data_IF_086234692041
#
_entry.id   IF_086234692041
#
_cell.length_a   1.000
_cell.length_b   1.000
_cell.length_c   1.000
_cell.angle_alpha   90.00
_cell.angle_beta   90.00
_cell.angle_gamma   90.00
#
_symmetry.space_group_name_H-M   'P 1'
#
loop_
_entity.id
_entity.type
_entity.pdbx_description
1 polymer ?
#
# COMPACT_ATOMS: atom_id res chain seq x y z
N UNK A 1 -22.51 -19.14 15.56
CA UNK A 1 -21.55 -19.05 14.40
C UNK A 1 -21.32 -17.10 14.49
N UNK A 2 -19.97 -16.62 15.09
CA UNK A 2 -19.89 -15.76 15.04
C UNK A 2 -19.70 -15.10 12.71
N UNK A 3 -20.50 -13.79 12.44
CA UNK A 3 -20.75 -13.59 11.38
C UNK A 3 -18.85 -13.18 10.67
N UNK A 4 -18.67 -13.65 9.85
CA UNK A 4 -17.48 -13.29 8.88
C UNK A 4 -17.44 -11.88 8.90
N UNK A 5 -16.31 -11.42 9.86
CA UNK A 5 -16.17 -10.08 8.99
C UNK A 5 -15.91 -9.90 7.70
N UNK A 6 -16.06 -8.45 6.88
CA UNK A 6 -15.41 -8.23 5.76
C UNK A 6 -14.45 -8.29 5.77
N UNK A 7 -13.14 -8.21 6.57
CA UNK A 7 -12.07 -8.55 6.42
C UNK A 7 -11.31 -9.44 6.21
N UNK A 8 -12.29 -10.63 7.46
CA UNK A 8 -12.06 -11.91 7.30
C UNK A 8 -12.31 -12.73 5.73
N UNK A 9 -13.24 -12.39 5.39
CA UNK A 9 -13.55 -12.93 4.00
C UNK A 9 -12.69 -12.12 2.92
N UNK A 10 -12.49 -10.94 2.91
CA UNK A 10 -11.38 -10.77 1.83
C UNK A 10 -9.74 -11.54 2.35
N UNK A 11 -8.95 -11.83 3.40
CA UNK A 11 -8.32 -12.23 3.98
C UNK A 11 -7.96 -13.50 3.39
N UNK A 12 -9.34 -14.70 3.63
CA UNK A 12 -9.34 -15.61 3.03
C UNK A 12 -9.10 -15.68 1.80
N UNK A 13 -9.69 -14.56 1.33
CA UNK A 13 -9.74 -14.60 -0.50
C UNK A 13 -7.93 -14.87 -1.10
N UNK A 14 -7.51 -13.65 -0.28
CA UNK A 14 -6.19 -13.24 -0.50
C UNK A 14 -5.38 -14.45 -0.44
N UNK A 15 -5.42 -14.95 0.78
CA UNK A 15 -4.71 -16.81 1.07
C UNK A 15 -4.42 -17.16 -0.16
N UNK A 16 -5.44 -17.56 -0.46
CA UNK A 16 -5.97 -18.56 -1.55
C UNK A 16 -5.82 -18.44 -3.01
N UNK A 17 -5.46 -17.21 -2.85
CA UNK A 17 -4.84 -16.47 -4.40
C UNK A 17 -3.25 -16.77 -4.87
N UNK A 18 -3.11 -17.61 -5.18
CA UNK A 18 -1.16 -18.03 -5.22
C UNK A 18 -0.97 -17.73 -6.80
N UNK A 19 -1.99 -18.23 -7.92
CA UNK A 19 -1.47 -18.45 -9.25
C UNK A 19 -2.08 -16.87 -10.25
N UNK A 20 -1.10 -16.16 -10.29
CA UNK A 20 -1.96 -14.80 -11.52
C UNK A 20 -1.78 -15.19 -12.62
N UNK A 21 -2.83 -14.50 -13.93
CA UNK A 21 -2.39 -14.19 -15.34
C UNK A 21 -1.02 -13.65 -15.82
N UNK A 22 -0.60 -14.30 -16.49
CA UNK A 22 0.91 -13.67 -17.26
C UNK A 22 0.45 -12.07 -16.91
N UNK A 23 -0.40 -11.52 -18.34
CA UNK A 23 -0.89 -10.16 -18.44
C UNK A 23 -0.59 -9.56 -16.71
N UNK A 24 -1.13 -9.98 -16.11
CA UNK A 24 -1.08 -9.01 -14.74
C UNK A 24 0.31 -9.19 -14.08
N UNK A 25 0.64 -10.01 -14.39
CA UNK A 25 2.52 -10.09 -13.98
C UNK A 25 3.74 -9.55 -14.67
N UNK A 26 3.43 -9.34 -16.35
CA UNK A 26 3.73 -8.10 -16.85
C UNK A 26 3.45 -6.91 -16.47
N UNK A 27 1.80 -6.35 -16.16
CA UNK A 27 2.19 -5.15 -15.76
C UNK A 27 2.20 -5.08 -14.66
N UNK A 28 2.41 -6.20 -13.27
CA UNK A 28 3.09 -5.57 -12.69
C UNK A 28 4.96 -5.54 -12.37
N UNK A 29 5.48 -6.06 -13.23
CA UNK A 29 6.52 -5.70 -13.52
C UNK A 29 7.02 -4.00 -14.49
N UNK A 30 5.63 -3.97 -15.21
CA UNK A 30 5.84 -2.77 -15.57
C UNK A 30 5.94 -1.43 -14.75
N UNK A 31 4.53 -1.77 -13.82
CA UNK A 31 4.57 -0.52 -12.72
C UNK A 31 5.99 -0.68 -11.59
N UNK A 32 6.59 -2.08 -11.43
CA UNK A 32 8.17 -2.01 -11.05
C UNK A 32 8.77 -0.65 -11.31
N UNK A 33 9.05 -1.01 -12.88
CA UNK A 33 9.89 -0.23 -13.76
C UNK A 33 9.45 1.28 -13.36
N UNK A 34 8.15 1.45 -13.74
CA UNK A 34 7.97 3.00 -13.31
C UNK A 34 8.18 3.61 -12.27
N UNK A 35 7.83 2.95 -10.66
CA UNK A 35 8.13 3.58 -9.56
C UNK A 35 9.91 3.71 -9.75
N UNK A 36 10.56 2.83 -10.34
CA UNK A 36 11.88 2.83 -10.03
C UNK A 36 12.99 4.16 -11.00
N UNK A 37 11.81 4.13 -12.05
CA UNK A 37 12.04 5.07 -13.16
C UNK A 37 11.97 6.71 -12.36
N UNK A 38 10.58 6.62 -11.92
CA UNK A 38 10.11 8.07 -10.98
C UNK A 38 10.93 8.42 -9.72
N UNK A 39 11.52 7.46 -9.16
CA UNK A 39 12.49 7.52 -7.37
C UNK A 39 14.03 7.74 -7.74
N UNK A 40 14.28 7.26 -9.22
CA UNK A 40 15.58 7.91 -9.82
C UNK A 40 15.60 9.33 -10.41
N UNK A 41 14.73 9.69 -11.50
CA UNK A 41 14.09 11.07 -11.80
C UNK A 41 14.65 11.84 -10.76
N UNK A 42 13.09 11.61 -10.04
CA UNK A 42 12.84 12.41 -8.35
C UNK A 42 14.05 12.96 -8.13
N UNK A 43 15.30 12.07 -7.76
CA UNK A 43 16.15 12.10 -6.68
C UNK A 43 16.76 13.61 -6.49
N UNK A 44 16.83 14.44 -7.22
CA UNK A 44 17.26 15.97 -6.88
C UNK A 44 16.71 16.78 -6.62
N UNK A 45 15.19 16.28 -6.35
CA UNK A 45 14.02 17.07 -5.95
C UNK A 45 14.13 17.69 -4.62
N UNK A 46 13.92 18.50 -3.73
CA UNK A 46 14.07 18.64 -2.60
C UNK A 46 13.49 18.32 -1.78
N UNK A 47 12.38 17.27 -1.55
CA UNK A 47 11.90 16.59 -0.77
C UNK A 47 12.30 14.87 -0.47
N UNK A 48 13.07 14.55 -1.83
CA UNK A 48 14.07 13.45 -2.37
C UNK A 48 15.07 13.48 -1.14
N UNK A 49 15.69 14.89 -1.69
CA UNK A 49 16.92 15.15 -0.79
C UNK A 49 16.54 15.18 0.86
N UNK A 50 15.59 15.50 1.10
CA UNK A 50 15.11 15.70 2.51
C UNK A 50 15.18 14.26 3.16
N UNK A 51 14.18 13.11 2.48
CA UNK A 51 13.56 12.22 3.24
C UNK A 51 15.29 11.30 3.30
N UNK A 52 16.17 11.48 2.39
CA UNK A 52 17.58 10.71 1.96
C UNK A 52 18.30 11.17 3.62
N UNK A 53 18.14 12.78 3.77
CA UNK A 53 18.67 12.76 5.16
C UNK A 53 17.99 12.05 6.42
N UNK A 54 16.74 12.04 6.18
CA UNK A 54 16.25 11.02 7.24
C UNK A 54 16.63 9.96 7.05
N UNK A 55 16.82 9.50 6.14
CA UNK A 55 17.16 7.71 6.27
C UNK A 55 18.60 7.72 6.08
N UNK A 56 19.62 8.73 6.10
CA UNK A 56 20.60 8.37 6.58
C UNK A 56 21.72 8.67 8.11
N UNK A 57 20.25 8.71 8.78
CA UNK A 57 20.08 8.70 10.11
C UNK A 57 19.74 7.42 10.79
N UNK A 58 19.21 6.93 10.34
CA UNK A 58 19.16 5.18 10.45
C UNK A 58 19.99 4.42 10.30
N UNK A 59 20.25 3.09 11.30
CA UNK A 59 21.21 2.25 10.56
C UNK A 59 19.70 0.75 10.02
N UNK A 60 20.24 0.64 9.09
CA UNK A 60 19.52 -0.83 8.70
C UNK A 60 20.22 -1.54 7.03
N UNK A 61 19.66 -1.87 6.79
CA UNK A 61 20.15 -2.70 5.49
C UNK A 61 19.62 -2.37 4.12
N UNK A 62 18.43 -2.30 4.61
CA UNK A 62 17.62 -1.38 3.36
C UNK A 62 17.87 -0.40 2.72
N UNK A 63 18.17 -0.67 1.03
CA UNK A 63 18.86 0.55 0.08
C UNK A 63 17.72 1.84 0.22
N UNK A 64 17.81 2.58 0.05
CA UNK A 64 17.55 3.84 -1.02
C UNK A 64 17.65 3.82 -2.23
N UNK A 65 16.73 4.10 -2.90
CA UNK A 65 16.74 3.88 -3.99
C UNK A 65 17.65 5.13 -4.97
N UNK A 66 18.72 4.58 -6.03
CA UNK A 66 19.52 5.61 -6.46
C UNK A 66 20.61 6.42 -5.56
N UNK A 67 20.54 5.85 -4.02
CA UNK A 67 21.63 5.97 -3.36
C UNK A 67 22.27 5.38 -3.22
N UNK A 68 23.59 5.69 -2.25
CA UNK A 68 24.65 4.59 -1.72
C UNK A 68 24.57 4.51 -0.26
N UNK A 69 22.99 5.08 0.46
CA UNK A 69 22.42 4.75 1.88
C UNK A 69 21.58 3.65 2.14
N UNK A 70 21.86 2.80 3.05
CA UNK A 70 21.03 1.41 3.78
C UNK A 70 20.20 2.29 4.87
N UNK A 71 19.02 1.94 5.34
CA UNK A 71 18.15 2.30 6.25
C UNK A 71 17.62 1.00 6.66
N UNK A 72 16.94 1.24 8.22
CA UNK A 72 15.92 0.54 8.35
C UNK A 72 14.60 0.24 7.46
N UNK A 73 14.21 -0.72 7.75
CA UNK A 73 12.92 -1.04 6.68
C UNK A 73 12.04 0.21 6.62
N UNK A 74 11.86 0.75 7.50
CA UNK A 74 10.62 1.69 7.49
C UNK A 74 11.16 2.74 7.04
N UNK A 75 12.18 3.07 7.76
CA UNK A 75 13.05 4.77 7.39
C UNK A 75 13.27 4.60 5.53
N UNK A 76 14.04 3.37 5.04
CA UNK A 76 13.68 3.16 3.65
C UNK A 76 12.69 2.97 2.50
N UNK A 77 11.63 2.36 3.30
CA UNK A 77 10.10 2.23 2.62
C UNK A 77 9.59 3.99 2.48
N UNK A 78 10.04 4.74 3.43
CA UNK A 78 9.78 6.07 3.88
C UNK A 78 10.31 6.79 2.86
N UNK A 79 11.53 6.71 2.57
CA UNK A 79 12.55 7.62 1.50
C UNK A 79 12.13 7.62 0.43
N UNK A 80 12.03 6.05 -0.15
CA UNK A 80 11.53 5.40 -1.46
C UNK A 80 9.94 5.68 -1.98
N UNK A 81 8.86 5.42 -0.90
CA UNK A 81 7.75 6.27 -1.66
C UNK A 81 7.91 7.64 -2.15
N UNK A 82 8.58 8.69 -0.82
CA UNK A 82 8.36 9.83 -1.33
C UNK A 82 9.53 10.17 -2.25
N UNK A 83 10.67 9.59 -2.52
CA UNK A 83 11.35 9.61 -3.81
C UNK A 83 10.27 9.09 -5.14
N UNK A 84 9.66 7.75 -4.65
CA UNK A 84 8.46 7.51 -6.13
C UNK A 84 7.56 8.62 -6.07
N UNK A 85 7.27 8.84 -5.19
CA UNK A 85 6.37 10.26 -5.55
C UNK A 85 6.78 11.07 -6.38
N UNK A 86 8.06 12.20 -6.15
CA UNK A 86 8.24 13.10 -6.15
C UNK A 86 8.11 13.71 -7.43
N UNK A 87 7.32 13.32 -8.75
CA UNK A 87 7.50 13.61 -9.47
C UNK A 87 5.85 13.70 -10.15
N UNK A 88 4.61 12.48 -9.77
CA UNK A 88 3.54 12.83 -9.08
C UNK A 88 3.29 11.98 -10.85
N UNK A 89 4.24 11.02 -11.19
CA UNK A 89 4.12 10.86 -12.75
C UNK A 89 3.29 8.93 -12.44
N UNK A 90 4.26 8.31 -11.50
CA UNK A 90 4.01 7.20 -11.14
C UNK A 90 2.60 6.54 -11.20
N UNK A 91 2.34 5.01 -11.33
CA UNK A 91 1.15 4.31 -11.38
C UNK A 91 -0.02 5.03 -11.07
N UNK A 92 -1.36 4.87 -11.34
CA UNK A 92 -2.78 5.08 -10.63
C UNK A 92 -3.41 4.04 -11.06
N UNK A 93 -3.97 4.02 -9.99
CA UNK A 93 -5.71 3.22 -10.35
C UNK A 93 -6.66 3.90 -10.50
N UNK A 94 -7.07 3.52 -11.56
CA UNK A 94 -8.42 4.51 -12.33
C UNK A 94 -9.72 4.63 -11.32
N UNK A 95 -9.86 3.33 -10.77
CA UNK A 95 -11.10 3.30 -10.26
C UNK A 95 -11.12 3.47 -8.47
N UNK A 96 -10.18 3.19 -7.85
CA UNK A 96 -9.69 4.03 -6.74
C UNK A 96 -8.91 5.24 -6.62
N UNK A 97 -8.51 6.05 -7.78
CA UNK A 97 -8.16 7.65 -7.56
C UNK A 97 -7.06 7.59 -6.82
N UNK A 98 -6.16 6.62 -7.08
CA UNK A 98 -5.13 6.09 -5.96
C UNK A 98 -3.87 5.56 -6.59
N UNK A 99 -2.67 6.27 -6.02
CA UNK A 99 -1.04 6.05 -6.20
C UNK A 99 -0.76 4.90 -5.76
N UNK A 100 -1.00 3.32 -5.93
CA UNK A 100 -0.82 2.64 -5.33
C UNK A 100 0.67 1.85 -5.15
N UNK A 101 1.20 2.04 -5.96
CA UNK A 101 2.79 1.75 -6.38
C UNK A 101 3.48 2.31 -5.57
N UNK A 102 3.49 3.45 -5.23
CA UNK A 102 4.47 4.31 -4.51
C UNK A 102 4.31 3.87 -2.93
N UNK A 103 2.54 2.88 -2.37
CA UNK A 103 3.05 2.38 -1.15
C UNK A 103 3.75 1.03 -1.29
N UNK A 104 3.21 -0.38 -2.33
CA UNK A 104 3.17 -1.46 -2.49
C UNK A 104 5.02 -1.49 -2.63
N UNK A 105 5.80 -0.30 -3.57
CA UNK A 105 6.90 -1.05 -4.11
C UNK A 105 8.30 -0.84 -2.83
N UNK A 106 7.91 0.35 -2.67
CA UNK A 106 9.04 0.54 -1.15
C UNK A 106 8.68 -0.80 0.01
N UNK A 107 7.81 -0.75 0.32
CA UNK A 107 7.46 -1.93 1.31
C UNK A 107 7.91 -3.19 0.66
N UNK A 108 7.42 -3.55 -0.14
CA UNK A 108 8.17 -4.71 -0.80
C UNK A 108 9.80 -4.78 -1.11
N UNK A 109 10.41 -3.56 -1.59
CA UNK A 109 11.86 -3.49 -1.58
C UNK A 109 12.16 -3.86 0.29
N UNK A 110 11.43 -3.52 0.72
CA UNK A 110 12.23 -3.05 2.11
C UNK A 110 12.40 -4.77 2.90
N UNK A 111 10.86 -5.40 2.61
CA UNK A 111 10.65 -6.68 3.30
C UNK A 111 11.93 -7.61 2.65
N UNK A 112 11.91 -7.45 1.20
CA UNK A 112 12.89 -8.26 0.25
C UNK A 112 14.13 -8.00 0.57
N UNK A 113 14.65 -6.65 1.15
CA UNK A 113 16.16 -6.76 0.99
C UNK A 113 16.51 -7.60 2.53
N UNK A 114 15.26 -7.42 3.86
CA UNK A 114 15.26 -7.97 5.01
C UNK A 114 14.97 -9.49 4.93
N UNK A 115 14.79 -10.04 3.95
CA UNK A 115 14.34 -11.49 3.94
C UNK A 115 15.34 -12.17 2.51
N UNK A 116 16.38 -12.19 2.30
CA UNK A 116 17.09 -12.65 0.57
C UNK A 116 16.31 -14.11 0.46
N UNK A 117 15.78 -14.81 0.87
CA UNK A 117 15.27 -15.83 1.33
C UNK A 117 13.95 -16.23 0.71
N UNK A 118 13.08 -15.39 0.27
CA UNK A 118 11.69 -15.42 0.42
C UNK A 118 11.11 -16.24 -0.99
N UNK A 119 10.21 -17.09 -0.48
CA UNK A 119 10.20 -17.62 -1.59
C UNK A 119 8.83 -17.10 -2.50
N UNK A 120 8.14 -16.38 -2.33
CA UNK A 120 7.15 -15.48 -2.92
C UNK A 120 8.23 -14.35 -4.23
N UNK A 121 8.06 -14.42 -4.89
CA UNK A 121 8.42 -12.61 -5.92
C UNK A 121 7.48 -11.65 -4.94
N UNK A 122 8.43 -10.86 -4.91
CA UNK A 122 7.71 -9.26 -4.85
C UNK A 122 6.64 -8.77 -5.86
N UNK A 123 6.99 -9.35 -7.31
CA UNK A 123 5.75 -8.52 -7.89
C UNK A 123 4.40 -9.36 -8.28
N UNK A 124 4.74 -10.58 -7.46
CA UNK A 124 3.28 -11.71 -7.38
C UNK A 124 2.86 -11.05 -6.06
N UNK A 125 3.72 -10.62 -5.32
CA UNK A 125 3.04 -10.54 -4.17
C UNK A 125 2.17 -8.67 -4.16
N UNK A 126 2.65 -7.56 -5.02
CA UNK A 126 1.98 -6.96 -5.54
C UNK A 126 0.80 -6.76 -5.94
N UNK A 127 0.78 -7.69 -6.97
CA UNK A 127 -0.63 -8.72 -7.60
C UNK A 127 -2.03 -8.41 -6.18
N UNK A 128 -2.10 -8.77 -5.04
CA UNK A 128 -2.85 -8.95 -4.25
C UNK A 128 -2.91 -7.34 -3.46
N UNK A 129 -1.97 -6.60 -3.14
CA UNK A 129 -2.00 -5.40 -2.80
C UNK A 129 -2.79 -3.89 -3.45
N UNK A 130 -2.77 -4.38 -5.14
CA UNK A 130 -3.21 -3.65 -5.66
C UNK A 130 -4.87 -4.21 -6.21
N UNK A 131 -4.89 -5.78 -5.72
CA UNK A 131 -6.22 -5.83 -5.85
C UNK A 131 -7.41 -5.86 -4.72
N UNK A 132 -6.54 -5.44 -3.16
CA UNK A 132 -7.65 -5.33 -2.14
C UNK A 132 -7.36 -3.95 -2.17
N UNK A 133 -6.28 -3.02 -2.60
CA UNK A 133 -6.53 -1.28 -2.34
C UNK A 133 -7.53 -0.99 -3.60
N UNK A 134 -7.62 -1.36 -4.88
CA UNK A 134 -8.83 -1.60 -5.69
C UNK A 134 -10.25 -1.61 -5.49
N UNK A 135 -10.10 -2.78 -5.12
CA UNK A 135 -11.99 -3.14 -4.55
C UNK A 135 -12.03 -1.98 -3.51
N UNK A 136 -11.49 -1.78 -2.51
CA UNK A 136 -11.70 -1.28 -1.66
C UNK A 136 -11.88 0.68 -1.80
N UNK A 137 -11.06 0.54 -2.93
CA UNK A 137 -11.37 2.40 -3.13
C UNK A 137 -12.44 2.41 -4.26
N UNK A 138 -12.52 1.75 -4.51
CA UNK A 138 -13.86 1.60 -5.98
C UNK A 138 -15.48 2.03 -5.35
N UNK A 139 -15.56 1.32 -4.31
CA UNK A 139 -16.28 1.37 -2.56
C UNK A 139 -16.21 2.90 -1.88
N UNK A 140 -14.98 2.86 -1.60
CA UNK A 140 -14.58 3.88 -0.54
C UNK A 140 -14.38 5.42 -0.90
N UNK A 141 -14.16 5.45 -1.96
CA UNK A 141 -13.55 6.67 -2.89
C UNK A 141 -14.73 7.63 -3.11
N UNK A 142 -15.17 8.23 -2.88
CA UNK A 142 -16.26 9.52 -3.91
C UNK A 142 -15.77 11.18 -3.55
N UNK A 143 -16.41 11.46 -4.43
CA UNK A 143 -16.01 12.87 -4.83
C UNK A 143 -16.36 13.94 -3.36
N UNK A 144 -16.79 13.48 -2.71
CA UNK A 144 -16.98 14.31 -1.05
C UNK A 144 -15.61 14.25 -0.51
N UNK A 145 -15.60 12.46 -0.23
CA UNK A 145 -14.20 12.13 0.29
C UNK A 145 -12.94 12.46 -0.32
N UNK A 146 -13.03 12.64 -1.59
CA UNK A 146 -11.19 13.09 -2.13
C UNK A 146 -11.27 14.63 -2.05
N UNK A 147 -12.14 15.33 -1.59
CA UNK A 147 -12.05 17.10 -1.54
C UNK A 147 -11.25 17.23 -0.49
N UNK A 148 -11.58 16.06 0.38
CA UNK A 148 -10.91 16.57 1.80
C UNK A 148 -10.07 15.53 2.21
N UNK A 149 -9.85 14.50 1.56
CA UNK A 149 -8.77 13.25 1.92
C UNK A 149 -8.19 12.56 0.63
N UNK A 150 -7.33 12.41 0.91
CA UNK A 150 -6.21 11.79 -0.81
C UNK A 150 -6.12 10.32 -0.87
N UNK A 151 -6.74 9.90 -1.76
CA UNK A 151 -7.37 8.47 -1.87
C UNK A 151 -5.94 7.59 -1.45
N UNK A 152 -4.59 8.09 -2.07
CA UNK A 152 -3.66 7.57 -2.19
C UNK A 152 -3.02 6.63 -0.45
N UNK A 153 -3.74 8.08 0.50
CA UNK A 153 -3.50 7.82 2.11
C UNK A 153 -4.21 7.18 2.54
N UNK A 154 -5.47 6.73 2.24
CA UNK A 154 -6.64 5.65 2.43
C UNK A 154 -6.10 4.71 2.21
N UNK A 155 -5.94 4.16 0.77
CA UNK A 155 -6.12 2.90 -0.08
C UNK A 155 -4.51 2.44 0.01
N UNK A 156 -3.68 2.88 0.23
CA UNK A 156 -2.12 3.05 0.34
C UNK A 156 -1.90 1.89 1.64
N UNK A 157 -2.10 2.43 2.39
CA UNK A 157 -1.59 1.67 3.80
C UNK A 157 -2.41 -0.03 3.59
N UNK A 158 -3.80 0.08 3.25
CA UNK A 158 -4.09 -1.59 2.69
C UNK A 158 -3.73 -2.12 2.01
N UNK A 159 -3.02 -1.68 0.74
CA UNK A 159 -2.44 -1.92 -0.48
C UNK A 159 -0.87 -2.45 0.31
N UNK A 160 -0.49 -1.82 -0.04
CA UNK A 160 0.90 -2.40 0.68
C UNK A 160 1.33 -3.22 1.85
N UNK A 161 0.16 -3.24 2.78
CA UNK A 161 0.13 -4.24 3.40
C UNK A 161 -0.18 -5.20 3.25
N UNK A 162 -1.43 -5.65 2.75
CA UNK A 162 -1.59 -6.78 2.16
C UNK A 162 -0.45 -7.31 0.85
N UNK A 163 0.01 -6.31 -0.01
CA UNK A 163 1.01 -7.00 -0.66
C UNK A 163 2.38 -7.56 -0.08
N UNK A 164 2.48 -7.00 1.42
CA UNK A 164 3.64 -7.40 2.62
C UNK A 164 3.41 -8.59 3.02
N UNK A 165 2.34 -8.75 3.24
CA UNK A 165 1.28 -9.89 4.22
C UNK A 165 1.89 -11.28 2.73
N UNK A 166 1.04 -10.82 1.86
CA UNK A 166 1.52 -12.26 0.78
C UNK A 166 3.29 -12.44 0.55
N UNK A 167 3.69 -11.23 0.44
CA UNK A 167 5.29 -11.57 0.53
C UNK A 167 5.89 -12.63 1.72
N UNK A 168 5.69 -12.14 2.69
CA UNK A 168 5.71 -12.76 4.02
C UNK A 168 4.97 -14.13 4.41
N UNK A 169 3.86 -14.42 3.45
CA UNK A 169 2.92 -15.53 3.72
C UNK A 169 2.45 -15.52 4.86
N UNK A 170 2.43 -14.46 5.36
CA UNK A 170 0.88 -14.25 6.84
C UNK A 170 -0.19 -15.38 6.58
N UNK A 171 -0.18 -16.42 7.74
CA UNK A 171 -1.72 -16.85 7.81
C UNK A 171 -2.79 -15.60 8.13
N UNK A 172 -4.08 -16.73 8.08
CA UNK A 172 -5.12 -15.60 8.03
C UNK A 172 -5.09 -14.63 9.34
N UNK A 173 -5.17 -15.32 10.47
CA UNK A 173 -4.81 -14.09 11.45
C UNK A 173 -3.85 -13.17 11.26
N UNK A 174 -2.54 -13.28 11.21
CA UNK A 174 -1.60 -12.60 11.07
C UNK A 174 -2.04 -10.98 10.15
N UNK A 175 -2.49 -11.95 8.59
CA UNK A 175 -2.93 -10.69 7.23
C UNK A 175 -4.68 -10.04 7.91
N UNK A 176 -5.48 -10.13 9.02
CA UNK A 176 -6.31 -9.93 9.21
C UNK A 176 -5.74 -8.93 10.19
N UNK A 177 -4.99 -8.91 11.40
CA UNK A 177 -4.20 -8.08 12.14
C UNK A 177 -3.30 -7.00 11.63
N UNK A 178 -2.84 -7.26 10.58
CA UNK A 178 -1.90 -6.25 10.12
C UNK A 178 -2.68 -5.47 9.06
N UNK A 179 -3.74 -5.89 8.33
CA UNK A 179 -5.02 -4.72 7.77
C UNK A 179 -5.28 -3.94 8.69
N UNK A 180 -5.85 -4.02 9.83
CA UNK A 180 -6.33 -3.82 10.93
C UNK A 180 -5.56 -2.68 11.44
N UNK A 181 -4.33 -2.96 11.72
CA UNK A 181 -3.48 -1.88 11.67
C UNK A 181 -3.56 -1.05 10.79
N UNK A 182 -2.88 -1.66 10.11
CA UNK A 182 -3.17 -0.52 8.43
C UNK A 182 -4.30 0.30 7.96
N UNK A 183 -5.83 -0.46 8.47
CA UNK A 183 -6.38 0.53 8.33
C UNK A 183 -6.92 1.75 9.47
N UNK A 184 -6.49 1.51 10.72
CA UNK A 184 -6.15 2.74 11.71
C UNK A 184 -4.85 3.43 11.38
N UNK A 185 -4.09 3.03 10.73
CA UNK A 185 -2.79 4.04 10.58
C UNK A 185 -2.84 4.77 8.89
N UNK A 186 -3.98 5.02 8.53
CA UNK A 186 -4.36 5.63 7.02
C UNK A 186 -4.70 6.95 7.77
N UNK A 187 -3.97 8.12 6.55
CA UNK A 187 -4.25 9.25 6.69
C UNK A 187 -3.78 9.88 5.31
N UNK A 188 -3.95 11.50 5.50
CA UNK A 188 -3.81 12.33 4.43
C UNK A 188 -4.10 13.14 4.04
N UNK A 189 -4.74 14.28 4.53
CA UNK A 189 -5.66 15.81 4.37
C UNK A 189 -5.40 16.54 2.42
N UNK A 190 -6.11 16.74 2.10
CA UNK A 190 -5.57 17.50 0.42
C UNK A 190 -6.36 18.82 0.36
N UNK A 191 -5.12 19.33 1.96
CA UNK A 191 -5.12 20.84 1.95
C UNK A 191 -4.16 21.73 1.33
N UNK A 192 -3.13 20.97 0.58
CA UNK A 192 -1.91 21.21 -0.70
C UNK A 192 -2.40 21.89 -1.55
N UNK A 193 -3.35 21.49 -1.97
CA UNK A 193 -3.51 22.01 -3.41
C UNK A 193 -4.37 23.92 -2.83
N UNK A 194 -4.29 24.20 -1.88
CA UNK A 194 -4.98 25.06 -1.49
C UNK A 194 -4.00 26.02 -1.13
N UNK A 195 -2.84 25.39 0.29
CA UNK A 195 -1.50 26.55 0.86
C UNK A 195 -0.32 26.22 -0.10
N UNK A 196 -0.05 25.17 -1.05
CA UNK A 196 0.95 25.19 -2.44
C UNK A 196 2.21 24.17 -1.44
N UNK A 197 1.64 23.55 -0.11
CA UNK A 197 2.69 23.30 0.30
C UNK A 197 3.33 21.42 0.14
N UNK A 198 4.34 20.99 0.42
CA UNK A 198 4.91 19.81 -0.25
C UNK A 198 4.54 18.38 0.57
N UNK A 199 3.32 18.83 1.53
CA UNK A 199 2.88 17.65 2.09
C UNK A 199 2.50 16.56 1.59
N UNK A 200 2.04 16.98 0.48
CA UNK A 200 1.89 15.80 -1.07
C UNK A 200 2.99 15.05 -0.91
N UNK A 201 3.71 15.38 -1.06
CA UNK A 201 5.58 14.10 -1.42
C UNK A 201 5.33 13.22 -0.29
N UNK A 202 5.58 13.79 0.94
CA UNK A 202 5.57 12.82 2.33
C UNK A 202 4.34 11.66 2.47
N UNK A 203 3.19 11.83 2.02
CA UNK A 203 2.21 11.42 2.74
C UNK A 203 1.82 9.78 2.47
N UNK A 204 2.78 8.93 0.94
CA UNK A 204 2.91 8.11 0.74
C UNK A 204 3.96 7.19 0.96
N UNK A 205 5.03 8.17 1.77
CA UNK A 205 6.15 7.78 2.40
C UNK A 205 5.51 7.24 4.09
N UNK A 206 4.20 8.37 4.97
CA UNK A 206 4.11 7.83 5.66
C UNK A 206 3.07 6.27 6.00
N UNK A 207 2.40 6.29 4.80
CA UNK A 207 1.83 5.04 4.27
C UNK A 207 2.91 3.75 4.04
N UNK A 208 3.73 3.95 3.16
CA UNK A 208 4.74 2.91 3.43
C UNK A 208 4.99 2.32 4.76
N UNK A 209 5.54 3.52 5.46
CA UNK A 209 5.90 3.18 6.79
C UNK A 209 5.41 2.52 7.78
N UNK A 210 3.77 3.11 7.67
CA UNK A 210 2.94 2.15 8.32
C UNK A 210 2.27 1.13 7.94
N UNK A 211 2.63 1.03 6.93
CA UNK A 211 2.28 -1.01 6.50
C UNK A 211 3.41 -1.56 6.96
N UNK A 212 4.59 -1.28 7.08
CA UNK A 212 5.94 -1.80 7.59
C UNK A 212 5.75 -1.67 9.06
N UNK A 213 4.88 -1.07 9.62
CA UNK A 213 5.34 -1.26 11.08
C UNK A 213 3.59 -2.23 11.57
N UNK A 214 2.57 -2.00 10.44
CA UNK A 214 1.09 -2.98 10.92
C UNK A 214 1.70 -4.12 10.69
N UNK A 215 2.67 -4.88 9.66
CA UNK A 215 3.09 -6.38 9.49
C UNK A 215 4.09 -6.66 10.87
N UNK A 216 4.64 -5.97 11.08
CA UNK A 216 5.70 -6.09 12.47
C UNK A 216 4.83 -6.83 13.34
N UNK A 217 3.92 -5.35 13.81
CA UNK A 217 3.11 -5.94 14.65
C UNK A 217 2.57 -7.39 15.07
N UNK A 218 1.51 -7.30 13.64
CA UNK A 218 0.95 -8.52 13.49
C UNK A 218 2.00 -9.29 13.40
N UNK A 219 3.03 -9.58 12.99
CA UNK A 219 4.06 -11.14 13.04
C UNK A 219 4.62 -11.25 14.42
N UNK A 220 4.28 -10.39 15.51
CA UNK A 220 4.75 -10.21 16.78
C UNK A 220 3.33 -10.85 17.80
N UNK A 221 2.32 -10.86 17.12
CA UNK A 221 0.80 -11.67 17.52
C UNK A 221 0.38 -10.18 18.16
N UNK A 222 0.21 -8.81 17.63
CA UNK A 222 -0.63 -8.10 18.25
C UNK A 222 -2.01 -8.26 17.58
N UNK A 223 -2.95 -7.85 17.64
CA UNK A 223 -4.10 -7.87 17.66
C UNK A 223 -4.68 -6.70 16.95
N UNK A 224 -5.60 -6.79 15.70
CA UNK A 224 -6.07 -5.86 15.63
C UNK A 224 -7.94 -5.56 15.72
N UNK A 225 -8.47 -4.94 15.36
CA UNK A 225 -10.12 -5.18 15.06
C UNK A 225 -10.37 -6.11 13.57
N UNK A 226 -10.74 -7.33 14.03
CA UNK A 226 -11.20 -7.64 12.52
C UNK A 226 -12.76 -7.23 11.92
N UNK A 227 -13.39 -6.29 12.60
CA UNK A 227 -14.39 -5.81 12.10
C UNK A 227 -14.01 -3.93 11.81
N UNK A 228 -12.43 -3.67 11.97
CA UNK A 228 -12.05 -2.35 11.67
C UNK A 228 -13.06 -1.93 10.16
N UNK A 229 -12.96 -2.51 8.75
CA UNK A 229 -13.79 -2.04 7.87
C UNK A 229 -15.43 -2.03 8.26
N UNK A 230 -15.78 -3.01 8.42
CA UNK A 230 -17.51 -2.94 8.41
C UNK A 230 -18.31 -2.45 9.98
N UNK A 231 -17.43 -2.54 10.90
CA UNK A 231 -18.29 -2.80 12.00
C UNK A 231 -18.98 -1.21 12.19
N UNK A 232 -19.56 -0.91 13.22
CA UNK A 232 -20.25 0.23 13.93
C UNK A 232 -18.97 1.60 13.49
N UNK A 233 -18.00 1.37 14.46
CA UNK A 233 -16.71 2.43 13.97
C UNK A 233 -15.95 1.97 12.82
N UNK A 234 -16.38 1.37 12.03
CA UNK A 234 -15.35 0.81 11.30
C UNK A 234 -15.10 1.75 10.18
N UNK A 235 -14.29 1.98 9.00
CA UNK A 235 -13.91 2.49 7.81
C UNK A 235 -14.91 3.26 7.01
N UNK A 236 -15.56 2.53 6.64
CA UNK A 236 -16.62 2.75 6.18
C UNK A 236 -17.76 3.67 6.33
N UNK A 237 -18.15 3.25 8.31
CA UNK A 237 -19.04 4.07 8.78
C UNK A 237 -18.30 5.55 9.03
N UNK A 238 -16.93 5.52 8.93
CA UNK A 238 -16.51 6.72 9.69
C UNK A 238 -16.69 7.99 8.24
N UNK A 239 -16.73 7.35 7.25
CA UNK A 239 -17.29 8.20 5.95
C UNK A 239 -18.62 8.48 5.79
N UNK A 240 -19.56 7.76 6.19
CA UNK A 240 -21.02 7.66 5.99
C UNK A 240 -20.94 6.65 4.80
N UNK A 241 -20.59 5.97 4.47
CA UNK A 241 -20.28 5.13 3.28
C UNK A 241 -21.22 3.94 3.43
N UNK A 242 -22.49 3.75 2.70
CA UNK A 242 -23.34 2.51 3.05
C UNK A 242 -22.59 1.17 2.57
N UNK A 243 -22.12 0.10 3.43
CA UNK A 243 -21.91 -1.06 3.08
C UNK A 243 -22.19 -2.12 2.28
N UNK A 244 -22.43 -2.26 1.25
CA UNK A 244 -22.59 -3.50 0.09
C UNK A 244 -21.39 -4.76 0.45
N UNK A 245 -21.79 -5.25 1.40
CA UNK A 245 -20.42 -6.60 1.14
C UNK A 245 -20.12 -7.11 0.70
N UNK A 246 -21.48 -7.49 -0.41
CA UNK A 246 -21.70 -8.31 -1.51
C UNK A 246 -20.81 -7.92 -2.82
N UNK A 247 -20.56 -6.75 -2.93
CA UNK A 247 -19.76 -6.17 -3.72
C UNK A 247 -18.26 -5.94 -3.62
N UNK A 248 -18.12 -6.32 -2.55
CA UNK A 248 -16.50 -6.76 -2.41
C UNK A 248 -16.13 -7.74 -2.11
N UNK A 249 -15.17 -8.35 -3.17
CA UNK A 249 -14.66 -9.63 -3.00
C UNK A 249 -13.31 -9.38 -4.10
N UNK A 250 -12.34 -10.20 -3.54
CA UNK A 250 -11.09 -9.92 -4.53
C UNK A 250 -11.08 -11.13 -5.82
N UNK A 251 -10.55 -10.79 -6.42
CA UNK A 251 -10.17 -11.47 -7.67
C UNK A 251 -11.76 -12.24 -8.43
N UNK A 252 -12.91 -11.25 -8.70
CA UNK A 252 -14.03 -12.02 -9.07
C UNK A 252 -13.60 -12.56 -10.71
N UNK A 253 -14.32 -13.67 -11.11
CA UNK A 253 -13.74 -14.09 -12.31
C UNK A 253 -12.46 -14.12 -12.71
N UNK A 254 -12.01 -14.17 -11.94
CA UNK A 254 -9.79 -14.40 -11.99
C UNK A 254 -9.49 -12.83 -12.64
N UNK A 255 -10.09 -11.54 -12.92
CA UNK A 255 -9.88 -10.61 -13.01
C UNK A 255 -8.65 -9.91 -11.83
N UNK A 256 -7.78 -8.83 -12.13
CA UNK A 256 -6.68 -8.52 -11.22
C UNK A 256 -6.93 -6.82 -11.29
N UNK A 257 -7.19 -6.25 -10.24
CA UNK A 257 -7.23 -4.99 -10.46
C UNK A 257 -5.95 -3.82 -10.95
N UNK A 258 -4.94 -4.46 -10.61
CA UNK A 258 -3.68 -3.83 -11.66
C UNK A 258 -3.77 -3.89 -12.73
N UNK A 259 -4.49 -4.37 -13.53
CA UNK A 259 -4.92 -4.25 -15.28
C UNK A 259 -5.72 -3.00 -15.18
N UNK A 260 -6.33 -2.24 -13.97
CA UNK A 260 -7.09 -1.12 -14.51
C UNK A 260 -5.90 0.37 -13.54
N UNK A 261 -4.71 -0.04 -13.72
CA UNK A 261 -3.64 1.05 -13.41
C UNK A 261 -3.36 1.68 -14.86
N UNK A 262 -2.94 2.69 -14.88
CA UNK A 262 -2.42 3.38 -15.81
C UNK A 262 -0.92 3.98 -15.02
N UNK A 263 0.17 4.23 -16.22
CA UNK A 263 1.85 4.96 -15.89
C UNK A 263 1.37 6.70 -17.19
N UNK A 264 1.79 7.57 -16.41
CA UNK A 264 1.94 8.03 -17.47
C UNK A 264 2.71 8.60 -17.94
#
# INVERSE_FOLDING_TARGET
MEHATLLSKLADQAISSSAFPEAARVKSAICFLDFLSCALESAHLPWSQQVRDIAAKSSGRVPVVGEAIRASAEEAAFANAVRGHGLVREDMHTGSISHMGVAIWPVLISLAAENPTLAVSPLAAAISGYELGGRIGRVLITPEMARHFRPTGLIGPLAATLAGAALLRFDREKTINALAFAANAFGGLNEWPHSGADDMYFHPGFAARNAITALRLAGLGATGSASILDGQAGLFASFGIPLAPERLSLFPQGECEIMAVFNK
#
